data_IF_469805729910
#
_entry.id   IF_469805729910
#
_cell.length_a   1.000
_cell.length_b   1.000
_cell.length_c   1.000
_cell.angle_alpha   90.00
_cell.angle_beta   90.00
_cell.angle_gamma   90.00
#
_symmetry.space_group_name_H-M   'P 1'
#
loop_
_entity.id
_entity.type
_entity.pdbx_description
1 polymer ?
#
# COMPACT_ATOMS: atom_id res chain seq x y z
N UNK A 1 -8.37 8.78 -13.94
CA UNK A 1 -8.05 7.35 -13.37
C UNK A 1 -7.06 6.65 -14.38
N UNK A 2 -6.89 6.35 -15.67
CA UNK A 2 -6.58 5.79 -16.18
C UNK A 2 -5.11 5.89 -15.87
N UNK A 3 -4.53 7.04 -16.24
CA UNK A 3 -2.76 6.85 -15.75
C UNK A 3 -2.44 6.59 -14.63
N UNK A 4 -3.55 7.52 -13.34
CA UNK A 4 -2.95 6.63 -12.35
C UNK A 4 -3.20 5.06 -11.98
N UNK A 5 -4.18 4.63 -12.59
CA UNK A 5 -4.37 2.86 -12.34
C UNK A 5 -3.33 2.80 -13.12
N UNK A 6 -2.59 2.91 -14.43
CA UNK A 6 -1.50 2.45 -14.62
C UNK A 6 -0.12 2.88 -14.33
N UNK A 7 -0.31 3.95 -13.66
CA UNK A 7 1.07 4.11 -12.70
C UNK A 7 1.15 3.70 -11.60
N UNK A 8 0.17 3.02 -11.14
CA UNK A 8 -0.03 2.40 -9.42
C UNK A 8 0.48 1.13 -10.22
N UNK A 9 -0.01 0.34 -11.13
CA UNK A 9 0.54 -0.96 -11.93
C UNK A 9 1.60 -1.52 -11.99
N UNK A 10 2.55 -0.26 -12.73
CA UNK A 10 3.67 -0.52 -12.93
C UNK A 10 4.81 -0.02 -12.06
N UNK A 11 4.04 0.85 -11.02
CA UNK A 11 4.83 0.45 -9.26
C UNK A 11 4.68 -0.63 -8.57
N UNK A 12 4.00 -1.00 -8.90
CA UNK A 12 3.61 -2.58 -8.15
C UNK A 12 4.42 -3.39 -7.87
N UNK A 13 5.41 -3.59 -9.34
CA UNK A 13 6.85 -4.03 -9.39
C UNK A 13 8.04 -3.57 -9.21
N UNK A 14 7.80 -2.32 -8.36
CA UNK A 14 9.40 -1.72 -7.72
C UNK A 14 8.91 -1.59 -6.37
N UNK A 15 9.78 -1.37 -5.11
CA UNK A 15 10.12 -1.44 -3.88
C UNK A 15 9.61 -0.44 -3.12
N UNK A 16 8.16 -0.14 -3.35
CA UNK A 16 7.48 0.87 -3.29
C UNK A 16 6.23 0.75 -2.86
N UNK A 17 5.98 1.47 -1.73
CA UNK A 17 4.51 1.39 -1.30
C UNK A 17 3.78 2.80 -1.12
N UNK A 18 2.20 3.34 -1.70
CA UNK A 18 1.86 4.18 -1.80
C UNK A 18 0.76 4.28 -0.50
N UNK A 19 0.69 5.54 -0.04
CA UNK A 19 -0.45 5.63 1.15
C UNK A 19 -1.14 7.10 0.50
N UNK A 20 -2.64 7.14 0.14
CA UNK A 20 -3.57 8.10 0.04
C UNK A 20 -4.32 8.52 0.97
N UNK A 21 -4.11 9.67 1.55
CA UNK A 21 -5.02 10.52 2.58
C UNK A 21 -6.12 11.45 2.13
N UNK A 22 -6.55 10.98 2.02
CA UNK A 22 -8.11 11.71 1.70
C UNK A 22 -8.80 12.54 2.55
N UNK A 23 -8.50 14.24 2.52
CA UNK A 23 -8.99 14.95 3.11
C UNK A 23 -10.20 15.98 3.16
N UNK A 24 -10.66 16.46 3.81
CA UNK A 24 -12.09 17.37 3.37
C UNK A 24 -13.25 16.08 3.45
N UNK A 25 -14.26 16.85 2.23
CA UNK A 25 -15.86 16.39 2.43
C UNK A 25 -15.82 15.67 0.98
N UNK A 26 -15.43 15.54 0.40
CA UNK A 26 -15.22 14.91 -1.14
C UNK A 26 -16.10 13.69 -1.30
N UNK A 27 -16.38 13.08 -2.70
CA UNK A 27 -16.68 11.56 -2.96
C UNK A 27 -15.19 10.90 -2.85
N UNK A 28 -14.83 10.19 -2.40
CA UNK A 28 -13.84 8.90 -2.40
C UNK A 28 -13.99 7.38 -3.28
N UNK A 29 -15.32 7.38 -3.73
CA UNK A 29 -15.50 6.58 -4.36
C UNK A 29 -14.50 5.54 -4.93
N UNK A 30 -13.56 6.54 -5.92
CA UNK A 30 -12.57 6.34 -6.85
C UNK A 30 -11.15 5.82 -6.02
N UNK A 31 -10.65 6.53 -5.15
CA UNK A 31 -10.04 5.83 -4.20
C UNK A 31 -9.74 4.48 -3.05
N UNK A 32 -11.20 3.97 -3.16
CA UNK A 32 -11.39 2.53 -2.85
C UNK A 32 -11.14 1.24 -3.87
N UNK A 33 -11.05 2.47 -5.08
CA UNK A 33 -10.64 1.16 -6.27
C UNK A 33 -9.34 1.24 -6.70
N UNK A 34 -8.38 2.37 -6.05
CA UNK A 34 -7.05 1.79 -6.22
C UNK A 34 -6.58 1.31 -4.59
N UNK A 35 -7.12 1.24 -3.85
CA UNK A 35 -7.31 0.22 -2.81
C UNK A 35 -6.68 -1.06 -2.97
N UNK A 36 -7.65 -1.41 -4.16
CA UNK A 36 -7.61 -3.01 -4.55
C UNK A 36 -7.60 -4.24 -3.78
N UNK A 37 -8.23 -3.81 -2.26
CA UNK A 37 -8.30 -4.84 -1.16
C UNK A 37 -8.94 -6.41 -1.64
N UNK A 38 -10.25 -5.89 -2.48
CA UNK A 38 -10.68 -7.11 -3.01
C UNK A 38 -10.40 -7.94 -4.31
N UNK A 39 -10.44 -6.81 -5.13
CA UNK A 39 -9.57 -7.20 -6.69
C UNK A 39 -8.17 -6.69 -6.66
N UNK A 40 -7.32 -7.17 -7.57
CA UNK A 40 -6.16 -6.95 -7.96
C UNK A 40 -6.28 -5.90 -8.93
N UNK A 41 -5.74 -4.54 -9.04
CA UNK A 41 -5.63 -3.59 -9.80
C UNK A 41 -5.55 -3.42 -11.23
N UNK A 42 -5.97 -3.42 -12.00
CA UNK A 42 -5.94 -3.75 -13.31
C UNK A 42 -5.63 -1.83 -14.42
N UNK A 43 -5.21 -1.94 -15.24
CA UNK A 43 -4.76 -0.66 -15.82
C UNK A 43 -5.72 -1.04 -17.00
N UNK A 44 -5.95 0.30 -17.99
CA UNK A 44 -7.10 0.05 -18.89
C UNK A 44 -6.34 -0.22 -20.18
N UNK A 45 -5.26 -1.11 -20.13
CA UNK A 45 -4.32 -1.62 -21.11
C UNK A 45 -4.27 -3.45 -21.18
N UNK A 46 -5.00 -3.74 -20.01
CA UNK A 46 -5.10 -4.97 -19.40
C UNK A 46 -4.23 -5.74 -18.64
N UNK A 47 -3.16 -5.09 -18.53
CA UNK A 47 -1.96 -5.16 -17.48
C UNK A 47 -2.72 -5.24 -15.49
N UNK A 48 -2.52 -6.55 -15.26
CA UNK A 48 -3.18 -5.87 -13.86
C UNK A 48 -1.63 -5.99 -12.84
N UNK A 49 -2.36 -5.51 -11.62
CA UNK A 49 -0.67 -5.13 -10.65
C UNK A 49 -0.06 -6.41 -10.33
N UNK A 50 1.36 -6.44 -10.13
CA UNK A 50 1.81 -7.51 -9.64
C UNK A 50 1.34 -8.15 -7.84
N UNK A 51 1.24 -7.15 -7.47
CA UNK A 51 0.71 -6.96 -5.81
C UNK A 51 0.15 -5.76 -5.47
N UNK A 52 -0.86 -5.77 -4.42
CA UNK A 52 -1.14 -4.90 -3.80
C UNK A 52 -0.25 -3.94 -3.33
N UNK A 53 -0.20 -2.05 -2.94
CA UNK A 53 0.71 -1.59 -3.04
C UNK A 53 0.07 -0.12 -2.34
N UNK A 54 -1.25 -0.16 -2.62
CA UNK A 54 -1.99 1.25 -1.87
C UNK A 54 -2.73 1.03 -0.78
N UNK A 55 -2.43 1.69 0.39
CA UNK A 55 -3.53 2.14 1.28
C UNK A 55 -4.30 3.90 0.71
N UNK A 56 -5.17 3.59 1.38
CA UNK A 56 -6.63 4.56 1.32
C UNK A 56 -7.03 4.81 2.43
N UNK A 57 -6.60 6.08 3.21
CA UNK A 57 -6.85 6.49 4.56
C UNK A 57 -7.83 7.84 4.37
N UNK A 58 -9.16 8.12 4.25
CA UNK A 58 -10.27 9.49 4.80
C UNK A 58 -9.68 9.83 6.10
N UNK A 59 -8.77 10.58 5.90
CA UNK A 59 -8.47 11.42 7.21
C UNK A 59 -10.27 12.00 8.05
N UNK A 60 -10.93 12.42 7.35
CA UNK A 60 -12.17 12.68 8.10
C UNK A 60 -13.05 11.28 9.33
N UNK A 61 -12.36 10.11 8.72
CA UNK A 61 -13.43 9.11 9.67
C UNK A 61 -12.28 8.91 11.08
N UNK A 62 -11.48 10.12 11.48
CA UNK A 62 -10.07 9.50 12.64
C UNK A 62 -10.44 11.11 13.24
N UNK A 63 -11.33 12.30 12.83
CA UNK A 63 -11.58 13.52 13.30
C UNK A 63 -11.75 13.44 15.15
N UNK A 64 -12.14 13.09 15.74
CA UNK A 64 -12.24 12.35 16.81
C UNK A 64 -11.69 11.45 17.21
N UNK A 65 -10.89 10.71 16.73
CA UNK A 65 -10.02 9.94 17.23
C UNK A 65 -8.53 10.01 17.42
N UNK A 66 -7.78 9.27 18.38
CA UNK A 66 -6.57 9.72 18.94
C UNK A 66 -5.23 9.55 17.29
N UNK A 67 -4.29 10.14 17.53
CA UNK A 67 -3.20 9.83 16.57
C UNK A 67 -2.66 8.65 16.24
N UNK A 68 -2.72 7.61 17.05
CA UNK A 68 -2.60 6.41 17.33
C UNK A 68 -2.94 5.94 15.98
N UNK A 69 -4.66 5.79 16.47
CA UNK A 69 -6.13 5.34 15.88
C UNK A 69 -5.52 5.71 14.22
N UNK A 70 -5.54 6.83 13.84
CA UNK A 70 -4.46 7.51 12.57
C UNK A 70 -3.72 6.57 12.05
N UNK A 71 -2.60 6.51 12.34
CA UNK A 71 -1.28 5.86 12.61
C UNK A 71 -1.67 4.39 11.82
N UNK A 72 -2.38 3.63 13.37
CA UNK A 72 -2.47 2.60 12.99
C UNK A 72 -3.45 1.81 11.48
N UNK A 73 -4.38 3.21 10.91
CA UNK A 73 -4.87 2.59 9.97
C UNK A 73 -4.00 3.35 8.78
N UNK A 74 -3.17 3.71 8.63
CA UNK A 74 -2.21 4.65 7.55
C UNK A 74 -1.14 3.45 7.26
N UNK A 75 -0.81 2.71 8.63
CA UNK A 75 0.44 1.82 8.04
C UNK A 75 -0.22 0.27 8.19
N UNK A 76 -1.19 0.13 8.00
CA UNK A 76 -1.79 -1.41 8.45
C UNK A 76 -1.36 -2.44 7.30
N UNK A 77 -1.57 -1.72 5.84
CA UNK A 77 -0.99 -2.69 4.99
C UNK A 77 0.33 -2.84 4.58
N UNK A 78 1.23 -1.60 4.75
CA UNK A 78 3.03 -1.61 4.23
C UNK A 78 3.65 -2.74 4.93
N UNK A 79 2.94 -3.41 6.52
CA UNK A 79 4.07 -4.78 6.45
C UNK A 79 4.02 -5.86 5.35
N UNK A 80 2.70 -6.41 4.89
CA UNK A 80 2.50 -7.17 4.06
C UNK A 80 3.05 -6.80 2.65
N UNK A 81 2.80 -5.21 2.06
CA UNK A 81 3.46 -5.06 0.76
C UNK A 81 4.88 -4.77 1.03
N UNK A 82 5.28 -4.81 1.56
CA UNK A 82 6.81 -5.15 2.11
C UNK A 82 7.35 -6.39 1.85
N UNK A 83 6.78 -7.79 2.73
CA UNK A 83 6.95 -8.79 2.62
C UNK A 83 6.72 -9.60 1.26
N UNK A 84 5.46 -9.11 0.07
CA UNK A 84 5.04 -9.47 -0.83
C UNK A 84 6.05 -9.20 -1.94
N UNK A 85 6.72 -7.56 -1.35
CA UNK A 85 7.78 -7.11 -2.47
C UNK A 85 9.37 -8.07 -2.36
N UNK A 86 9.32 -8.43 -0.94
CA UNK A 86 10.81 -9.62 -1.15
C UNK A 86 10.17 -10.79 -1.27
N UNK A 87 9.22 -11.40 -1.18
CA UNK A 87 9.31 -12.42 -1.06
C UNK A 87 8.92 -12.97 -2.86
N UNK A 88 8.40 -11.98 -3.96
CA UNK A 88 8.60 -11.90 -5.17
C UNK A 88 9.58 -11.41 -6.14
N UNK A 89 10.95 -10.99 -5.10
CA UNK A 89 11.75 -10.96 -5.56
C UNK A 89 13.10 -12.23 -5.03
N UNK A 90 12.09 -12.89 -4.24
CA UNK A 90 13.36 -14.04 -3.87
C UNK A 90 14.32 -13.39 -2.58
N UNK A 91 13.95 -12.20 -2.25
CA UNK A 91 15.22 -11.35 -1.49
C UNK A 91 14.94 -12.19 0.27
N UNK A 92 16.09 -12.69 0.78
CA UNK A 92 15.59 -13.00 2.12
C UNK A 92 15.83 -12.13 2.84
N UNK A 93 15.23 -12.23 4.47
CA UNK A 93 15.56 -11.38 5.44
C UNK A 93 17.00 -11.38 5.83
N UNK A 94 17.61 -10.40 6.39
CA UNK A 94 19.28 -10.47 6.85
C UNK A 94 19.31 -11.61 7.94
N UNK A 95 19.59 -12.41 8.51
CA UNK A 95 19.80 -12.91 9.53
C UNK A 95 20.67 -11.85 10.42
N UNK A 96 20.46 -11.78 11.44
CA UNK A 96 21.24 -11.14 12.46
C UNK A 96 22.15 -11.76 12.80
N UNK A 97 23.61 -11.63 12.64
CA UNK A 97 24.78 -11.60 12.81
C UNK A 97 24.96 -11.89 14.56
N UNK A 98 24.46 -12.82 15.14
CA UNK A 98 25.24 -13.48 16.57
C UNK A 98 26.04 -12.49 16.77
N UNK A 99 26.19 -10.91 17.56
CA UNK A 99 27.56 -10.46 17.79
C UNK A 99 27.70 -11.50 19.01
N UNK A 100 28.79 -12.42 18.87
CA UNK A 100 29.21 -13.68 20.00
C UNK A 100 29.63 -12.38 20.87
N UNK A 101 29.22 -12.87 22.04
CA UNK A 101 29.70 -12.41 23.34
C UNK A 101 31.01 -12.91 23.64
N UNK A 102 31.96 -12.30 23.94
CA UNK A 102 33.29 -13.02 24.11
C UNK A 102 33.34 -13.82 25.45
#
# INVERSE_FOLDING_TARGET
MADTRDAIVHASRLPMSVIIVGVGSADFTDMNLLDADEEPLSSPWGRTAARDIVQFVPFRNFKHSSPAALAKSVLAEVPNQVVDYYNSRGIKPKTLKSSRPF
#
